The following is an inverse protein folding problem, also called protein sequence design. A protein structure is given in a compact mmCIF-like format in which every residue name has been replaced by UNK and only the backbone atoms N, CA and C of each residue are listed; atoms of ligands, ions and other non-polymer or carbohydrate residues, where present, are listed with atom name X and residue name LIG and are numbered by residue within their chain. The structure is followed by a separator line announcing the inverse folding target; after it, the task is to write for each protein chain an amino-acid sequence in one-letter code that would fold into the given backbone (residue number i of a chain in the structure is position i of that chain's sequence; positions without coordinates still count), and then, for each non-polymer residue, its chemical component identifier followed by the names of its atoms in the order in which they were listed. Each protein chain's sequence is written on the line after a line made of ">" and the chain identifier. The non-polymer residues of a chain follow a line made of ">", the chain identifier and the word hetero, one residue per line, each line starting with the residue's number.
data_IF_487685758396
#
_entry.id   IF_487685758396
#
_cell.length_a   1.000
_cell.length_b   1.000
_cell.length_c   1.000
_cell.angle_alpha   90.00
_cell.angle_beta   90.00
_cell.angle_gamma   90.00
#
_symmetry.space_group_name_H-M   'P 1'
#
loop_
_entity.id
_entity.type
_entity.pdbx_description
1 polymer ?
#
# COMPACT_ATOMS: atom_id res chain seq x y z
N UNK A 1 -18.97 41.06 -47.64
CA UNK A 1 -17.85 40.50 -46.58
C UNK A 1 -18.07 40.94 -45.63
N UNK A 2 -18.42 39.95 -44.51
CA UNK A 2 -18.08 39.79 -43.29
C UNK A 2 -17.02 39.58 -42.44
N UNK A 3 -16.01 39.91 -42.15
CA UNK A 3 -15.12 39.63 -41.19
C UNK A 3 -15.64 38.71 -39.97
N UNK A 4 -15.09 37.52 -40.18
CA UNK A 4 -15.16 36.75 -38.46
C UNK A 4 -14.00 37.04 -37.68
N UNK A 5 -14.06 37.45 -36.95
CA UNK A 5 -13.19 37.44 -35.56
C UNK A 5 -13.20 36.10 -35.16
N UNK A 6 -11.72 34.98 -35.02
CA UNK A 6 -11.49 34.17 -34.16
C UNK A 6 -11.70 34.54 -32.96
N UNK A 7 -12.36 33.81 -32.48
CA UNK A 7 -12.22 33.36 -30.78
C UNK A 7 -11.12 33.02 -30.18
N UNK A 8 -10.42 33.39 -29.81
CA UNK A 8 -9.35 32.74 -28.68
C UNK A 8 -9.20 31.80 -27.70
N UNK A 9 -10.28 30.73 -27.95
CA UNK A 9 -10.08 30.22 -26.84
C UNK A 9 -9.08 29.07 -26.23
N UNK A 10 -8.57 30.25 -25.30
CA UNK A 10 -7.36 30.08 -24.08
C UNK A 10 -8.15 28.63 -23.54
N UNK A 11 -8.01 27.60 -23.75
CA UNK A 11 -8.46 26.50 -22.70
C UNK A 11 -7.38 26.93 -20.98
N UNK A 12 -8.50 26.80 -19.95
CA UNK A 12 -7.99 26.90 -18.49
C UNK A 12 -6.52 26.15 -18.17
N UNK A 13 -5.68 27.52 -17.72
CA UNK A 13 -4.27 26.08 -17.49
C UNK A 13 -4.89 25.00 -16.04
N UNK A 14 -4.64 24.26 -16.53
CA UNK A 14 -4.96 22.97 -15.52
C UNK A 14 -4.37 23.61 -14.40
N UNK A 15 -5.40 23.78 -13.06
CA UNK A 15 -4.27 24.19 -11.84
C UNK A 15 -3.89 23.08 -11.07
N UNK A 16 -2.97 23.34 -11.11
CA UNK A 16 -1.58 22.67 -10.14
C UNK A 16 -2.38 21.87 -9.04
N UNK A 17 -2.63 20.77 -8.86
CA UNK A 17 -3.12 20.06 -7.41
C UNK A 17 -2.36 20.51 -6.33
N UNK A 18 -2.83 21.24 -5.40
CA UNK A 18 -1.92 21.12 -4.30
C UNK A 18 -1.64 19.36 -3.89
N UNK A 19 -0.65 19.14 -3.56
CA UNK A 19 -0.35 17.74 -2.68
C UNK A 19 -0.40 17.68 -1.45
N UNK A 20 -0.65 16.57 -1.18
CA UNK A 20 -1.20 16.92 -0.19
C UNK A 20 -0.06 16.42 1.30
N UNK A 21 -0.37 16.21 2.77
CA UNK A 21 0.82 16.48 3.39
C UNK A 21 1.15 15.16 3.69
N UNK A 22 2.20 14.62 4.93
CA UNK A 22 2.37 13.41 4.51
C UNK A 22 3.40 13.41 6.59
N UNK A 23 3.28 12.67 6.74
CA UNK A 23 4.22 12.23 8.60
C UNK A 23 4.25 10.93 8.61
N UNK A 24 5.67 10.04 8.35
CA UNK A 24 5.99 9.12 8.49
C UNK A 24 6.49 9.10 9.82
N UNK A 25 6.39 7.19 10.62
CA UNK A 25 7.18 7.26 11.95
C UNK A 25 8.34 5.73 12.24
N UNK A 26 9.03 5.91 12.38
CA UNK A 26 10.09 4.50 12.93
C UNK A 26 8.88 3.89 14.22
N UNK A 27 8.36 3.34 14.14
CA UNK A 27 7.03 2.87 15.02
C UNK A 27 6.40 1.38 14.80
N UNK A 28 6.19 0.61 15.84
CA UNK A 28 5.43 -0.53 15.23
C UNK A 28 4.00 -0.26 15.20
N UNK A 29 3.38 -0.83 14.05
CA UNK A 29 2.14 -0.70 13.45
C UNK A 29 1.05 -0.65 14.75
N UNK A 30 0.99 -1.08 15.94
CA UNK A 30 -0.34 -1.42 16.76
C UNK A 30 -0.03 0.45 17.71
N UNK A 31 1.30 0.63 18.17
CA UNK A 31 1.52 1.37 18.48
C UNK A 31 1.36 2.67 17.91
N UNK A 32 1.63 3.03 16.70
CA UNK A 32 1.43 3.92 15.94
C UNK A 32 -0.07 4.12 15.28
N UNK A 33 -0.84 2.74 15.57
CA UNK A 33 -2.39 3.09 14.98
C UNK A 33 -3.11 3.71 16.42
N UNK A 34 -2.82 3.71 17.75
CA UNK A 34 -2.96 4.26 18.84
C UNK A 34 -2.64 5.29 18.99
N UNK A 35 -1.68 6.21 18.21
CA UNK A 35 -1.85 7.47 17.89
C UNK A 35 -2.94 8.35 17.42
N UNK A 36 -3.05 7.95 16.45
CA UNK A 36 -5.04 8.49 15.36
C UNK A 36 -5.76 8.62 16.30
N UNK A 37 -6.23 9.37 16.58
CA UNK A 37 -8.00 9.54 17.20
C UNK A 37 -8.80 8.98 16.62
N UNK A 38 -10.31 7.69 16.99
CA UNK A 38 -10.92 7.37 16.86
C UNK A 38 -11.96 7.63 15.45
N UNK A 39 -12.24 6.93 14.62
CA UNK A 39 -12.56 7.66 13.85
C UNK A 39 -12.08 8.83 12.14
N UNK A 40 -10.53 8.81 12.87
CA UNK A 40 -9.89 9.88 11.98
C UNK A 40 -9.33 9.81 10.37
N UNK A 41 -9.04 8.34 10.17
CA UNK A 41 -8.49 7.91 9.05
C UNK A 41 -10.03 7.69 7.70
N UNK A 42 -9.64 8.34 6.28
CA UNK A 42 -10.61 7.98 5.51
C UNK A 42 -10.47 6.81 4.76
N UNK A 43 -8.59 6.34 4.57
CA UNK A 43 -8.48 5.23 3.78
C UNK A 43 -7.36 4.34 4.09
N UNK A 44 -7.21 2.87 4.68
CA UNK A 44 -6.35 1.92 5.10
C UNK A 44 -5.92 1.41 3.89
N UNK A 45 -4.64 1.32 3.37
CA UNK A 45 -4.24 0.63 2.78
C UNK A 45 -2.72 0.30 2.98
N UNK A 46 -2.49 -1.28 2.90
CA UNK A 46 -1.47 -1.73 3.46
C UNK A 46 -0.82 -3.01 3.53
N UNK A 47 0.21 -3.44 3.83
CA UNK A 47 0.84 -4.90 2.82
C UNK A 47 1.97 -5.53 4.27
N UNK A 48 0.93 -5.80 5.34
CA UNK A 48 1.87 -6.15 6.21
C UNK A 48 2.69 -7.01 6.33
N UNK A 49 4.25 -7.26 6.71
CA UNK A 49 4.93 -8.39 7.03
C UNK A 49 4.89 -9.45 7.46
N UNK A 50 4.52 -10.60 6.76
CA UNK A 50 3.91 -12.05 6.89
C UNK A 50 5.25 -12.60 7.44
N UNK A 51 5.70 -13.14 8.65
CA UNK A 51 6.64 -14.79 9.08
C UNK A 51 5.74 -15.69 8.47
N UNK A 52 4.79 -15.82 7.94
CA UNK A 52 4.68 -17.58 7.24
C UNK A 52 5.32 -17.72 6.00
N UNK A 53 5.94 -16.55 5.53
CA UNK A 53 7.25 -17.00 4.40
C UNK A 53 8.52 -17.65 5.21
N UNK A 54 8.80 -16.88 6.43
CA UNK A 54 9.69 -17.81 7.21
C UNK A 54 9.48 -18.91 7.91
N UNK A 55 8.40 -19.14 8.05
CA UNK A 55 8.26 -20.48 8.32
C UNK A 55 8.58 -21.72 7.82
N UNK A 56 8.31 -21.38 6.03
CA UNK A 56 7.69 -22.44 5.11
C UNK A 56 8.88 -22.49 4.38
N UNK A 57 9.45 -21.13 4.06
CA UNK A 57 10.96 -21.13 3.27
C UNK A 57 12.19 -21.15 4.18
N UNK A 58 12.32 -22.28 4.88
CA UNK A 58 13.47 -22.58 5.91
C UNK A 58 14.81 -22.33 4.82
N UNK A 59 15.28 -20.83 4.77
CA UNK A 59 16.22 -20.03 4.43
C UNK A 59 17.55 -21.37 5.10
N UNK A 60 18.06 -21.84 3.83
CA UNK A 60 19.51 -23.05 4.37
C UNK A 60 19.53 -23.69 3.43
N UNK A 61 18.83 -24.39 2.97
CA UNK A 61 18.63 -25.67 1.90
C UNK A 61 17.98 -25.19 0.60
N UNK A 62 17.89 -24.07 0.11
CA UNK A 62 17.40 -23.79 -1.21
C UNK A 62 17.70 -22.70 -1.34
N UNK A 63 18.37 -22.70 -2.67
CA UNK A 63 18.94 -21.42 -3.42
C UNK A 63 18.13 -20.30 -3.52
N UNK A 64 18.40 -19.14 -2.29
CA UNK A 64 17.71 -17.59 -3.03
C UNK A 64 18.86 -17.02 -3.57
N UNK A 65 19.08 -16.89 -5.02
CA UNK A 65 19.58 -16.36 -5.99
C UNK A 65 18.98 -14.87 -5.98
N UNK A 66 20.06 -14.19 -5.06
CA UNK A 66 20.08 -12.58 -4.94
C UNK A 66 20.78 -12.60 -3.47
N UNK A 67 21.39 -11.60 -4.02
CA UNK A 67 22.28 -11.01 -2.77
C UNK A 67 21.97 -10.94 -1.33
N UNK A 68 20.38 -11.30 -0.90
CA UNK A 68 19.84 -11.22 0.56
C UNK A 68 20.39 -12.73 1.54
N UNK A 69 21.33 -13.57 1.01
CA UNK A 69 21.57 -14.56 1.31
C UNK A 69 23.04 -14.39 2.36
N UNK A 70 23.08 -13.49 3.16
CA UNK A 70 24.25 -13.52 4.31
C UNK A 70 23.75 -14.34 5.96
N UNK A 71 24.15 -15.05 6.37
CA UNK A 71 23.94 -16.02 7.32
C UNK A 71 24.23 -15.31 8.71
N UNK A 72 23.87 -13.60 8.86
CA UNK A 72 24.38 -13.24 10.05
C UNK A 72 23.19 -12.48 10.49
N UNK A 73 22.58 -12.26 10.95
CA UNK A 73 21.59 -10.99 12.17
C UNK A 73 21.24 -10.14 11.55
N UNK A 74 21.44 -9.50 9.98
CA UNK A 74 20.95 -9.02 9.54
C UNK A 74 19.16 -9.51 9.12
N UNK A 75 18.14 -9.17 9.73
CA UNK A 75 16.87 -9.47 9.41
C UNK A 75 16.42 -8.55 8.84
N UNK A 76 15.89 -8.21 7.94
CA UNK A 76 15.56 -7.34 6.99
C UNK A 76 13.90 -6.86 7.26
N UNK A 77 13.86 -7.86 7.97
CA UNK A 77 11.96 -7.29 8.37
C UNK A 77 12.23 -7.82 9.97
N UNK A 78 11.60 -6.60 10.24
CA UNK A 78 10.82 -7.25 12.26
C UNK A 78 9.83 -7.98 11.60
N UNK A 79 9.72 -9.30 11.76
CA UNK A 79 8.77 -9.72 11.88
C UNK A 79 7.06 -9.14 12.63
N UNK A 80 6.28 -9.05 11.85
CA UNK A 80 4.84 -9.01 12.45
C UNK A 80 4.50 -10.28 13.40
N UNK A 81 4.38 -10.10 14.00
CA UNK A 81 3.71 -11.56 14.77
C UNK A 81 2.56 -11.64 13.95
N UNK A 82 2.12 -12.86 13.08
CA UNK A 82 0.90 -13.50 12.20
C UNK A 82 -0.14 -14.52 13.09
N UNK A 83 0.43 -14.42 14.13
CA UNK A 83 -0.72 -14.89 14.75
C UNK A 83 -2.02 -14.27 15.06
N UNK A 84 -3.11 -15.10 15.43
CA UNK A 84 -4.36 -14.44 15.08
C UNK A 84 -4.87 -13.88 16.42
N UNK A 85 -4.39 -13.76 17.37
CA UNK A 85 -4.32 -12.82 18.67
C UNK A 85 -3.84 -11.48 18.40
N UNK A 86 -2.99 -11.26 17.67
CA UNK A 86 -1.83 -10.21 17.45
C UNK A 86 -2.49 -9.32 16.21
N UNK A 87 -2.87 -10.40 15.16
CA UNK A 87 -3.67 -10.25 13.97
C UNK A 87 -5.00 -9.13 14.18
N UNK A 88 -5.99 -10.02 15.28
CA UNK A 88 -6.98 -9.22 15.56
C UNK A 88 -6.70 -8.05 16.75
N UNK A 89 -5.75 -7.70 17.01
CA UNK A 89 -5.56 -6.10 17.79
C UNK A 89 -5.29 -5.27 16.58
N UNK A 90 -4.34 -5.84 15.73
CA UNK A 90 -3.91 -4.84 14.10
C UNK A 90 -5.28 -4.85 13.70
N UNK A 91 -6.53 -5.96 13.35
CA UNK A 91 -7.58 -5.40 12.72
C UNK A 91 -8.70 -4.47 13.48
N UNK A 92 -8.18 -4.74 15.12
CA UNK A 92 -9.29 -4.07 16.14
C UNK A 92 -8.97 -2.34 16.14
N UNK A 93 -7.24 -2.28 15.52
CA UNK A 93 -6.63 -0.37 16.07
C UNK A 93 -6.67 -0.05 14.46
N UNK A 94 -7.03 -0.58 13.28
CA UNK A 94 -7.73 -0.50 12.34
C UNK A 94 -8.86 -0.41 12.16
N UNK A 95 -10.04 -0.34 12.19
CA UNK A 95 -11.38 -0.31 12.53
C UNK A 95 -11.71 0.84 13.31
N UNK A 96 -10.81 0.68 14.94
CA UNK A 96 -11.19 2.13 15.64
C UNK A 96 -11.22 3.66 14.54
N UNK A 97 -9.88 3.18 14.19
CA UNK A 97 -9.30 4.88 13.27
C UNK A 97 -9.99 4.62 12.23
N UNK A 98 -10.62 3.94 11.51
CA UNK A 98 -11.50 4.10 10.33
C UNK A 98 -12.42 4.47 10.31
N UNK A 99 -12.74 5.96 9.70
CA UNK A 99 -14.56 6.19 9.36
C UNK A 99 -15.32 5.73 9.43
N UNK A 100 -16.68 5.72 9.76
CA UNK A 100 -17.42 5.28 9.02
C UNK A 100 -17.73 5.16 7.61
N UNK A 101 -18.72 4.36 7.07
CA UNK A 101 -18.40 4.65 5.51
C UNK A 101 -17.06 4.62 4.93
N UNK A 102 -16.05 4.14 5.17
CA UNK A 102 -14.40 4.12 4.54
C UNK A 102 -14.14 2.89 4.39
N UNK A 103 -13.34 2.04 3.57
CA UNK A 103 -12.61 1.37 2.86
C UNK A 103 -11.15 0.84 3.47
N UNK A 104 -10.74 -0.54 3.86
CA UNK A 104 -9.34 -1.38 4.41
C UNK A 104 -8.67 -1.99 2.54
N UNK A 105 -7.69 -2.02 2.72
CA UNK A 105 -7.40 -2.66 1.64
C UNK A 105 -6.19 -3.38 2.20
N UNK A 106 -5.99 -4.85 2.15
CA UNK A 106 -4.93 -5.41 3.25
C UNK A 106 -4.45 -6.53 1.92
N UNK A 107 -3.06 -6.65 2.20
CA UNK A 107 -2.38 -7.22 0.86
C UNK A 107 -2.18 -8.74 1.74
N UNK A 108 -1.96 -10.18 1.00
CA UNK A 108 -2.07 -11.10 0.92
C UNK A 108 -0.87 -11.63 0.44
N UNK A 109 0.12 -12.87 0.90
CA UNK A 109 0.11 -13.93 0.33
C UNK A 109 -0.24 -14.99 0.72
N UNK A 110 -0.38 -16.13 -0.28
CA UNK A 110 -1.21 -17.44 -0.28
C UNK A 110 -1.19 -17.78 1.02
N UNK A 111 0.28 -18.05 2.13
CA UNK A 111 -0.26 -18.78 3.74
C UNK A 111 -0.69 -17.71 4.86
N UNK A 112 -0.88 -16.41 4.05
CA UNK A 112 -1.40 -15.41 5.47
C UNK A 112 -2.89 -15.32 5.30
N UNK A 113 -3.63 -15.42 4.15
CA UNK A 113 -4.49 -15.33 3.51
C UNK A 113 -5.00 -16.70 3.88
N UNK A 114 -4.62 -17.73 3.77
CA UNK A 114 -5.34 -19.21 4.24
C UNK A 114 -5.50 -18.95 6.26
N UNK A 115 -4.39 -18.61 6.54
CA UNK A 115 -4.57 -18.17 7.87
C UNK A 115 -5.34 -17.46 8.55
N UNK A 116 -5.22 -16.24 8.11
CA UNK A 116 -5.53 -15.02 8.92
C UNK A 116 -6.64 -13.96 7.89
N UNK A 117 -6.43 -14.70 6.88
CA UNK A 117 -7.69 -13.77 5.93
C UNK A 117 -9.11 -13.77 6.35
N UNK A 118 -9.59 -14.92 7.15
CA UNK A 118 -11.04 -15.08 7.62
C UNK A 118 -10.94 -14.36 8.87
N UNK A 119 -10.13 -13.67 9.44
CA UNK A 119 -10.36 -12.72 10.91
C UNK A 119 -10.72 -11.31 10.52
N UNK A 120 -10.42 -10.72 9.09
CA UNK A 120 -10.75 -9.82 8.69
C UNK A 120 -12.20 -9.40 8.22
N UNK A 121 -12.55 -10.48 8.28
CA UNK A 121 -14.46 -10.81 8.13
C UNK A 121 -14.99 -10.27 9.98
N UNK A 122 -14.18 -10.72 10.89
CA UNK A 122 -14.74 -10.53 12.42
C UNK A 122 -14.69 -8.37 12.41
N UNK A 123 -14.27 -8.11 11.88
CA UNK A 123 -13.89 -6.27 11.99
C UNK A 123 -14.76 -5.48 10.85
N UNK A 124 -14.34 -6.08 9.83
CA UNK A 124 -15.03 -4.83 8.37
C UNK A 124 -15.94 -6.24 7.55
N UNK A 125 -16.90 -5.47 6.83
CA UNK A 125 -17.39 -6.31 5.90
C UNK A 125 -17.11 -6.58 4.85
N UNK A 126 -16.14 -8.02 4.44
CA UNK A 126 -15.68 -7.98 3.14
C UNK A 126 -15.90 -7.64 1.66
N UNK A 127 -15.85 -7.04 1.26
CA UNK A 127 -16.61 -6.64 -0.03
C UNK A 127 -16.20 -8.06 -1.52
N UNK A 128 -14.62 -8.15 -1.15
CA UNK A 128 -14.00 -9.01 -2.31
C UNK A 128 -12.61 -9.15 -1.92
N UNK A 129 -12.13 -9.86 -2.94
CA UNK A 129 -10.60 -10.45 -2.96
C UNK A 129 -10.18 -9.96 -4.33
N UNK A 130 -9.31 -8.76 -4.51
CA UNK A 130 -8.34 -8.18 -5.67
C UNK A 130 -7.34 -9.20 -5.88
N UNK A 131 -7.16 -9.53 -6.98
CA UNK A 131 -5.66 -9.98 -7.64
C UNK A 131 -5.16 -9.47 -7.95
N UNK A 132 -3.75 -9.13 -7.39
CA UNK A 132 -2.15 -8.31 -8.14
C UNK A 132 -1.96 -9.51 -8.51
N UNK A 133 -1.95 -9.55 -10.39
CA UNK A 133 -1.23 -10.25 -10.88
C UNK A 133 0.12 -9.26 -11.43
N UNK A 134 1.21 -9.75 -11.19
CA UNK A 134 2.42 -9.11 -10.85
C UNK A 134 2.79 -9.49 -12.25
N UNK A 135 3.10 -9.84 -13.74
CA UNK A 135 2.75 -10.34 -14.61
C UNK A 135 4.50 -10.74 -14.74
N UNK A 136 4.45 -11.35 -14.21
CA UNK A 136 5.99 -12.29 -13.84
C UNK A 136 5.75 -13.54 -12.76
N UNK A 137 6.30 -14.55 -13.30
CA UNK A 137 6.67 -15.80 -12.88
C UNK A 137 7.61 -15.75 -11.73
N UNK A 138 7.28 -15.43 -10.22
CA UNK A 138 7.90 -16.28 -9.77
C UNK A 138 8.84 -17.36 -9.39
N UNK A 139 10.07 -18.01 -8.02
CA UNK A 139 10.59 -19.09 -8.26
C UNK A 139 9.50 -19.85 -7.67
N UNK A 140 10.17 -21.06 -7.62
CA UNK A 140 9.45 -22.25 -6.98
C UNK A 140 9.21 -24.12 -7.84
N UNK A 141 9.32 -24.92 -7.21
CA UNK A 141 9.28 -26.39 -7.81
C UNK A 141 7.94 -26.64 -7.79
N UNK A 142 6.57 -25.85 -7.42
CA UNK A 142 5.56 -26.73 -7.57
C UNK A 142 5.04 -25.17 -8.88
N UNK A 143 3.54 -25.06 -8.58
CA UNK A 143 2.96 -23.43 -9.01
C UNK A 143 3.68 -22.44 -9.03
N UNK A 144 4.18 -22.11 -10.00
CA UNK A 144 5.05 -20.74 -9.98
C UNK A 144 4.25 -19.26 -9.67
N UNK A 145 4.33 -18.68 -8.10
CA UNK A 145 3.25 -17.46 -7.84
C UNK A 145 3.35 -16.88 -8.98
N UNK A 146 2.72 -16.00 -9.39
CA UNK A 146 2.61 -14.95 -10.56
C UNK A 146 1.72 -13.84 -9.21
N UNK A 147 0.69 -14.22 -9.00
CA UNK A 147 -0.05 -12.68 -7.72
C UNK A 147 0.06 -12.66 -6.61
N UNK A 148 -0.33 -11.67 -5.82
CA UNK A 148 -0.61 -11.45 -4.89
C UNK A 148 -2.29 -11.56 -4.50
N UNK A 149 -2.90 -11.39 -2.89
CA UNK A 149 -3.89 -11.05 -2.69
C UNK A 149 -4.37 -10.13 -2.04
N UNK A 150 -5.30 -9.20 -2.30
CA UNK A 150 -5.71 -8.08 -1.68
C UNK A 150 -6.93 -8.23 -0.55
N UNK A 151 -7.55 -8.20 0.20
CA UNK A 151 -8.67 -8.10 0.88
C UNK A 151 -9.18 -6.83 0.51
N UNK A 152 -10.34 -6.50 0.15
CA UNK A 152 -11.28 -5.15 0.18
C UNK A 152 -12.25 -5.41 0.75
N UNK A 153 -12.35 -4.53 1.82
CA UNK A 153 -12.97 -4.81 2.76
C UNK A 153 -13.42 -2.78 2.80
N UNK A 154 -14.94 -3.16 3.94
CA UNK A 154 -15.45 -1.59 4.38
C UNK A 154 -15.94 -1.76 5.92
N UNK A 155 -15.88 -0.55 6.32
CA UNK A 155 -16.65 -0.13 7.87
C UNK A 155 -17.60 0.58 7.33
N UNK A 156 -18.87 -0.32 7.02
CA UNK A 156 -20.21 0.43 6.89
C UNK A 156 -20.48 0.24 5.15
N UNK A 157 -20.81 1.40 4.54
CA UNK A 157 -21.76 1.05 2.91
C UNK A 157 -20.99 2.17 1.92
N UNK A 158 -20.07 2.71 1.98
CA UNK A 158 -19.35 3.45 1.30
C UNK A 158 -19.46 2.59 -0.23
N UNK A 159 -20.12 3.03 -1.63
CA UNK A 159 -19.25 2.93 -2.96
C UNK A 159 -18.09 3.02 -3.06
N UNK A 160 -17.58 2.14 -4.48
CA UNK A 160 -16.19 3.13 -4.97
C UNK A 160 -16.41 4.14 -5.60
N UNK A 161 -15.28 5.30 -5.62
CA UNK A 161 -15.51 6.26 -6.53
C UNK A 161 -14.81 5.81 -7.72
N UNK A 162 -14.23 4.91 -8.56
CA UNK A 162 -14.63 4.01 -9.85
C UNK A 162 -15.42 3.22 -9.87
N UNK A 163 -15.79 2.76 -10.94
CA UNK A 163 -16.42 0.98 -10.42
C UNK A 163 -16.33 0.49 -12.37
N UNK A 164 -14.99 1.16 -12.74
CA UNK A 164 -14.52 0.47 -13.82
C UNK A 164 -13.29 -0.81 -13.63
N UNK A 165 -13.33 -0.78 -12.31
CA UNK A 165 -11.87 -1.40 -12.53
C UNK A 165 -12.40 -2.93 -11.95
N UNK A 166 -11.82 -3.63 -12.73
CA UNK A 166 -12.46 -4.99 -12.41
C UNK A 166 -11.31 -5.54 -11.24
N UNK A 167 -11.85 -6.86 -10.76
CA UNK A 167 -10.92 -7.61 -9.95
C UNK A 167 -9.96 -8.23 -10.01
N UNK A 168 -9.05 -8.07 -11.38
CA UNK A 168 -7.81 -8.53 -11.37
C UNK A 168 -7.12 -7.38 -12.08
N UNK A 169 -6.17 -7.11 -10.83
CA UNK A 169 -5.42 -6.19 -11.52
C UNK A 169 -3.73 -6.13 -12.49
N UNK A 170 -3.25 -5.95 -13.25
CA UNK A 170 -1.80 -6.53 -13.89
C UNK A 170 -1.13 -5.06 -13.98
N UNK A 171 -0.76 -5.21 -12.51
CA UNK A 171 0.39 -4.03 -12.44
C UNK A 171 1.98 -5.02 -12.59
N UNK A 172 2.92 -4.89 -13.30
CA UNK A 172 3.97 -5.38 -13.36
C UNK A 172 4.39 -4.86 -11.77
N UNK A 173 5.44 -5.99 -10.94
CA UNK A 173 6.25 -5.59 -10.37
C UNK A 173 7.39 -5.45 -10.63
N UNK A 174 7.97 -3.86 -9.76
CA UNK A 174 9.74 -3.56 -9.84
C UNK A 174 10.43 -4.51 -9.89
N UNK A 175 11.16 -4.37 -10.61
CA UNK A 175 12.69 -4.96 -11.20
C UNK A 175 13.89 -4.61 -10.66
N UNK A 176 14.74 -5.40 -9.60
CA UNK A 176 16.05 -4.34 -8.81
C UNK A 176 15.21 -3.25 -8.23
N UNK A 177 14.33 -3.34 -7.56
CA UNK A 177 14.02 -2.09 -6.77
C UNK A 177 14.73 -1.77 -5.74
N UNK A 178 15.16 -0.53 -5.33
CA UNK A 178 16.02 -0.08 -4.64
C UNK A 178 15.60 -0.21 -2.90
N UNK A 179 14.43 -0.46 -2.61
CA UNK A 179 14.25 -1.16 -1.56
C UNK A 179 13.60 -2.47 -1.60
N UNK A 180 14.24 -3.65 -0.85
CA UNK A 180 13.62 -4.95 -1.17
C UNK A 180 12.18 -4.68 -0.61
N UNK A 181 11.38 -5.82 -1.40
CA UNK A 181 9.53 -6.06 -1.35
C UNK A 181 8.77 -4.80 -2.18
N UNK A 182 10.10 -3.26 -2.26
CA UNK A 182 8.95 -2.90 -2.50
C UNK A 182 8.02 -2.70 -4.00
N UNK A 183 6.51 -2.61 -3.45
CA UNK A 183 5.32 -2.47 -4.16
C UNK A 183 5.75 -1.43 -5.02
N UNK A 184 4.74 -2.08 -6.41
CA UNK A 184 4.76 -0.26 -7.84
C UNK A 184 3.88 0.86 -7.27
N UNK A 185 4.04 1.56 -6.98
CA UNK A 185 3.26 3.21 -7.04
C UNK A 185 1.54 3.02 -7.01
N UNK A 186 1.67 2.36 -8.52
CA UNK A 186 0.90 1.79 -9.61
C UNK A 186 -0.62 1.24 -8.83
N UNK A 187 0.00 0.64 -8.11
CA UNK A 187 -0.66 -0.71 -7.23
C UNK A 187 -1.10 0.15 -6.71
N UNK A 188 -1.16 0.63 -5.34
CA UNK A 188 -1.73 1.87 -4.42
C UNK A 188 -2.54 2.58 -4.79
N UNK A 189 -1.96 3.30 -6.42
CA UNK A 189 -2.66 4.64 -6.61
C UNK A 189 -4.35 3.64 -7.18
N UNK A 190 -4.25 2.51 -7.53
CA UNK A 190 -5.84 1.97 -7.42
C UNK A 190 -6.69 2.11 -7.19
N UNK A 191 -6.14 1.75 -5.58
CA UNK A 191 -6.34 1.48 -4.19
C UNK A 191 -6.77 2.91 -4.05
N UNK A 192 -6.39 4.00 -3.76
CA UNK A 192 -6.52 4.51 -3.72
C UNK A 192 -7.53 5.67 -4.29
N UNK A 193 -7.22 5.77 -5.84
CA UNK A 193 -8.53 6.26 -6.65
C UNK A 193 -9.90 5.49 -6.63
N UNK A 194 -9.68 4.31 -6.47
CA UNK A 194 -11.07 3.60 -6.10
C UNK A 194 -12.11 3.84 -4.76
N UNK A 195 -10.98 4.56 -3.70
CA UNK A 195 -11.48 4.57 -2.58
C UNK A 195 -11.26 6.18 -1.57
N UNK A 196 -10.33 7.23 -2.56
CA UNK A 196 -10.39 8.14 -1.74
C UNK A 196 -10.44 9.54 -2.84
N UNK A 197 -11.20 10.56 -1.97
CA UNK A 197 -11.27 11.60 -2.77
C UNK A 197 -10.07 12.55 -2.48
N UNK A 198 -9.44 13.85 -3.05
CA UNK A 198 -8.64 14.83 -2.86
C UNK A 198 -8.86 15.33 -1.31
N UNK A 199 -7.75 15.57 -0.49
CA UNK A 199 -8.24 16.05 1.34
C UNK A 199 -8.15 15.30 2.18
N UNK A 200 -8.61 13.14 1.81
CA UNK A 200 -9.04 12.29 2.28
C UNK A 200 -7.64 12.05 3.20
N UNK A 201 -7.55 11.31 4.22
CA UNK A 201 -6.23 10.93 5.32
C UNK A 201 -6.32 9.43 4.92
N UNK A 202 -5.00 8.93 3.80
CA UNK A 202 -4.52 7.36 3.94
C UNK A 202 -3.49 7.34 5.42
N UNK A 203 -3.61 6.25 5.47
CA UNK A 203 -3.06 5.68 6.65
C UNK A 203 -2.21 3.78 6.03
N UNK A 204 -1.07 4.04 5.86
CA UNK A 204 -0.44 2.75 5.62
C UNK A 204 0.49 2.22 7.17
N UNK A 205 0.56 1.58 8.11
CA UNK A 205 1.21 1.17 9.24
C UNK A 205 2.09 0.02 9.01
N UNK A 206 2.17 -0.26 7.31
CA UNK A 206 3.48 -0.93 7.12
C UNK A 206 4.43 -0.68 5.94
N UNK A 207 4.21 0.92 5.84
CA UNK A 207 4.08 2.12 4.60
C UNK A 207 6.08 1.53 3.96
N UNK A 208 7.04 0.55 4.76
CA UNK A 208 8.44 0.16 3.71
C UNK A 208 8.65 1.78 3.16
N UNK A 209 9.01 1.45 2.19
CA UNK A 209 9.51 2.18 1.02
C UNK A 209 8.72 3.91 0.40
N UNK A 210 7.69 3.80 0.94
CA UNK A 210 6.40 4.81 0.89
C UNK A 210 5.66 4.93 -0.34
N UNK A 211 5.41 3.76 -1.27
CA UNK A 211 4.67 3.47 -2.35
C UNK A 211 3.37 3.86 -2.09
N UNK A 212 3.19 3.78 -0.60
CA UNK A 212 1.44 3.82 -0.90
C UNK A 212 1.23 5.65 -0.31
N UNK A 213 2.47 6.15 0.07
CA UNK A 213 2.43 8.02 0.46
C UNK A 213 2.35 8.18 -1.02
N UNK A 214 3.62 7.99 -2.02
CA UNK A 214 3.31 8.39 -3.14
C UNK A 214 2.02 8.67 -3.96
N UNK A 215 1.67 7.35 -4.03
CA UNK A 215 0.09 7.02 -4.26
C UNK A 215 -1.06 8.06 -3.73
N UNK A 216 -0.95 8.40 -2.27
CA UNK A 216 -1.80 9.12 -1.54
C UNK A 216 -1.40 10.56 -2.29
N UNK A 217 -0.54 11.03 -1.95
CA UNK A 217 -0.22 12.69 -2.53
C UNK A 217 -0.09 12.85 -4.52
N UNK A 218 -0.05 11.87 -5.18
CA UNK A 218 -0.45 11.71 -6.52
C UNK A 218 -1.99 11.80 -6.91
N UNK A 219 -2.78 11.47 -5.72
CA UNK A 219 -4.22 11.59 -5.47
C UNK A 219 -4.71 12.72 -4.83
N UNK A 220 -4.06 14.16 -4.05
CA UNK A 220 -4.25 14.87 -3.82
C UNK A 220 -4.52 14.60 -2.43
N UNK A 221 -4.48 13.59 -1.46
CA UNK A 221 -4.86 13.35 -0.33
C UNK A 221 -3.48 13.22 0.36
N UNK A 222 -3.54 13.48 1.97
CA UNK A 222 -2.96 13.25 3.03
C UNK A 222 -2.92 12.10 3.51
N UNK A 223 -0.98 11.63 3.95
CA UNK A 223 -0.61 9.95 4.37
C UNK A 223 0.01 10.20 5.89
N UNK A 224 -0.17 9.52 6.96
CA UNK A 224 0.18 9.02 7.46
C UNK A 224 1.05 7.55 7.51
N UNK A 225 2.28 7.18 8.04
CA UNK A 225 2.73 6.03 8.13
C UNK A 225 3.52 5.35 9.00
N UNK A 226 3.83 4.54 8.89
CA UNK A 226 4.72 3.57 9.96
C UNK A 226 5.63 2.60 9.45
N UNK A 227 6.82 2.36 9.65
CA UNK A 227 7.25 1.41 9.60
C UNK A 227 8.31 0.85 11.03
N UNK A 228 8.84 -0.34 11.29
CA UNK A 228 9.46 -0.80 12.40
C UNK A 228 10.62 -0.74 11.82
N UNK A 229 11.20 -0.70 10.53
CA UNK A 229 12.32 -0.65 10.05
C UNK A 229 13.10 1.00 10.02
N UNK A 230 13.70 1.54 10.97
CA UNK A 230 14.02 3.46 10.85
C UNK A 230 14.67 3.17 9.31
N UNK A 231 15.38 2.49 8.55
CA UNK A 231 16.07 2.29 7.00
C UNK A 231 14.96 2.67 6.32
N UNK A 232 13.88 2.21 6.22
CA UNK A 232 12.59 2.15 5.34
C UNK A 232 12.06 3.75 5.42
N UNK A 233 11.67 3.36 6.81
CA UNK A 233 11.44 5.23 7.00
C UNK A 233 12.42 6.22 6.46
N UNK A 234 13.58 6.03 6.49
CA UNK A 234 14.39 7.31 6.10
C UNK A 234 14.42 7.29 4.86
N UNK A 235 14.50 6.01 3.47
CA UNK A 235 13.83 6.36 2.43
C UNK A 235 12.74 6.46 1.82
N UNK A 236 11.15 6.46 2.66
CA UNK A 236 9.91 6.82 2.51
C UNK A 236 10.16 8.45 2.85
N UNK A 237 10.96 8.57 3.89
CA UNK A 237 10.92 10.43 4.04
C UNK A 237 11.36 10.78 2.88
N UNK A 238 12.95 10.48 2.56
CA UNK A 238 13.41 11.01 1.48
C UNK A 238 12.81 10.84 0.09
N UNK A 239 12.09 9.89 -0.63
CA UNK A 239 11.26 9.37 -1.33
C UNK A 239 10.45 10.64 -1.47
N UNK A 240 9.10 11.00 0.04
CA UNK A 240 8.01 11.48 -0.22
C UNK A 240 8.55 12.94 -0.53
N UNK A 241 9.04 13.59 0.53
CA UNK A 241 10.03 14.98 0.16
C UNK A 241 10.58 15.28 -0.98
N UNK A 242 11.24 14.14 -1.99
CA UNK A 242 11.42 14.50 -3.06
C UNK A 242 10.46 15.03 -3.89
N UNK A 243 9.37 13.80 -3.91
CA UNK A 243 8.19 13.91 -4.35
C UNK A 243 7.17 15.07 -4.48
N UNK A 244 7.16 15.49 -3.65
CA UNK A 244 6.44 16.79 -3.19
C UNK A 244 7.53 17.95 -3.83
N UNK A 245 8.65 18.42 -3.40
CA UNK A 245 9.59 19.37 -4.26
C UNK A 245 9.22 19.20 -5.64
N UNK A 246 9.33 18.04 -6.52
CA UNK A 246 9.82 17.69 -7.79
C UNK A 246 8.66 17.27 -8.76
N UNK A 247 7.43 16.52 -8.28
CA UNK A 247 6.62 16.25 -8.72
C UNK A 247 6.87 14.89 -9.18
N UNK A 248 7.95 14.66 -8.93
CA UNK A 248 8.37 13.11 -9.43
C UNK A 248 9.27 12.31 -8.46
N UNK A 249 8.57 10.83 -8.92
CA UNK A 249 9.06 10.08 -7.50
C UNK A 249 10.73 9.41 -8.43
N UNK A 250 11.53 9.74 -7.13
CA UNK A 250 12.49 9.59 -7.47
C UNK A 250 13.02 7.77 -7.59
N UNK A 251 12.53 7.06 -6.63
CA UNK A 251 12.15 5.38 -7.12
C UNK A 251 11.13 4.92 -7.88
N UNK A 252 10.85 5.42 -8.77
CA UNK A 252 10.11 5.02 -9.85
C UNK A 252 10.10 6.20 -10.95
N UNK A 253 10.84 6.65 -11.98
CA UNK A 253 10.90 8.02 -12.28
C UNK A 253 10.12 7.38 -13.58
N UNK A 254 9.05 8.48 -13.99
CA UNK A 254 8.76 8.00 -15.45
C UNK A 254 8.66 7.35 -16.49
N UNK A 255 8.34 6.74 -16.68
CA UNK A 255 8.86 5.62 -18.13
C UNK A 255 8.34 6.35 -19.66
#
# INVERSE_FOLDING_TARGET
>A
MIARTAGNDSAPAASVRALGTFDIRTQDCIDFLRGPPDASVDLIVTDPAYSGMNRHLRFGQGRIVGHYGKPDNDRWFHEFSDDPESYAVFLGECHRVLRQDRHVYIMFDTFSMLSLGALVRDFFDVKGVVVWDKMHLGMGHYFRRRHEQIVFASKGRRKLSRRDLPDVWAVPRIHRAAYPTQKPVKLFELMVQASAEPGFLVCDPFCGSGSSGVAALLTGCDFIGADVDARAVDIAEDRLTRFVATGQDPLEPAR
#
